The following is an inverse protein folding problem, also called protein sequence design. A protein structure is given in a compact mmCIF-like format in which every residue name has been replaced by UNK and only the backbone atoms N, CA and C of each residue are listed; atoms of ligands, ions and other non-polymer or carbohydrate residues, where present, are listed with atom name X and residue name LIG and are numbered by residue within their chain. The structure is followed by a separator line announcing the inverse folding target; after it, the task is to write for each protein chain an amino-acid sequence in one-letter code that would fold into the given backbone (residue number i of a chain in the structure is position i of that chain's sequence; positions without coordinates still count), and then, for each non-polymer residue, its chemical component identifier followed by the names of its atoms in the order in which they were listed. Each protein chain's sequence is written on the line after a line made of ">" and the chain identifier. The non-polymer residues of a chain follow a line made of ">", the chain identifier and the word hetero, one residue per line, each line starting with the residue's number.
data_IF_224422163066
#
_entry.id   IF_224422163066
#
_cell.length_a   1.000
_cell.length_b   1.000
_cell.length_c   1.000
_cell.angle_alpha   90.00
_cell.angle_beta   90.00
_cell.angle_gamma   90.00
#
_symmetry.space_group_name_H-M   'P 1'
#
loop_
_entity.id
_entity.type
_entity.pdbx_description
1 polymer ?
#
# COMPACT_ATOMS: atom_id res chain seq x y z
N UNK A 1 19.85 -0.63 32.85
CA UNK A 1 18.72 0.20 33.15
C UNK A 1 17.96 -0.79 33.90
N UNK A 2 16.90 -0.71 34.71
CA UNK A 2 15.50 -1.29 34.21
C UNK A 2 14.83 -0.18 33.56
N UNK A 3 14.10 -0.54 32.56
CA UNK A 3 13.15 -0.24 31.56
C UNK A 3 12.00 0.59 32.79
N UNK A 4 12.01 1.64 32.98
CA UNK A 4 10.60 2.33 32.95
C UNK A 4 9.04 1.53 32.37
N UNK A 5 8.30 0.67 33.10
CA UNK A 5 7.31 0.08 32.55
C UNK A 5 6.22 1.10 31.33
N UNK A 6 6.18 1.45 30.39
CA UNK A 6 5.35 1.82 30.03
C UNK A 6 5.85 3.31 28.89
N UNK A 7 6.75 3.39 28.85
CA UNK A 7 7.77 4.43 27.66
C UNK A 7 7.39 3.59 26.08
N UNK A 8 7.21 4.81 25.53
CA UNK A 8 7.05 4.10 23.66
C UNK A 8 8.63 3.99 23.55
N UNK A 9 9.06 3.51 22.38
CA UNK A 9 9.98 2.86 21.91
C UNK A 9 10.29 2.36 20.76
N UNK A 10 8.73 2.10 19.95
CA UNK A 10 8.46 1.48 18.62
C UNK A 10 8.63 2.74 18.23
N UNK A 11 8.83 3.02 16.86
CA UNK A 11 8.56 4.43 15.79
C UNK A 11 8.23 3.90 14.49
N UNK A 12 6.95 3.21 14.37
CA UNK A 12 7.04 3.18 12.44
C UNK A 12 6.40 3.91 11.41
N UNK A 13 7.23 3.93 10.42
CA UNK A 13 6.78 4.64 9.30
C UNK A 13 7.06 4.55 8.13
N UNK A 14 5.84 5.01 7.48
CA UNK A 14 5.22 4.60 5.91
C UNK A 14 4.92 6.17 4.95
N UNK A 15 5.63 5.70 3.85
CA UNK A 15 5.89 7.41 3.24
C UNK A 15 5.69 6.48 1.30
N UNK A 16 5.38 7.31 0.61
CA UNK A 16 5.68 7.09 -0.95
C UNK A 16 5.73 8.42 -1.68
N UNK A 17 4.72 8.54 -2.32
CA UNK A 17 5.29 9.36 -3.20
C UNK A 17 5.47 11.03 -2.61
N UNK A 18 6.39 11.58 -2.73
CA UNK A 18 6.97 12.35 -2.01
C UNK A 18 8.03 12.39 -0.55
N UNK A 19 7.87 10.96 -0.27
CA UNK A 19 8.17 10.34 0.59
C UNK A 19 9.93 10.57 0.61
N UNK A 20 10.32 10.51 0.06
CA UNK A 20 11.93 10.74 0.41
C UNK A 20 12.18 12.04 0.93
N UNK A 21 11.38 13.52 0.45
CA UNK A 21 11.86 14.93 1.04
C UNK A 21 11.10 14.81 2.43
N UNK A 22 10.04 14.33 2.93
CA UNK A 22 9.76 14.06 4.07
C UNK A 22 10.49 13.00 5.28
N UNK A 23 11.18 12.17 4.97
CA UNK A 23 11.93 10.88 5.63
C UNK A 23 13.30 12.25 6.18
N UNK A 24 14.01 12.60 4.56
CA UNK A 24 14.80 13.41 5.26
C UNK A 24 15.10 14.50 5.82
N UNK A 25 13.66 15.41 6.10
CA UNK A 25 13.40 16.27 6.63
C UNK A 25 13.06 15.84 8.05
N UNK A 26 12.44 14.30 8.29
CA UNK A 26 11.93 13.82 9.32
C UNK A 26 13.77 13.77 10.23
N UNK A 27 13.94 12.21 9.47
CA UNK A 27 15.23 12.54 10.25
C UNK A 27 16.88 13.14 10.54
N UNK A 28 16.71 13.90 9.80
CA UNK A 28 17.29 15.46 10.23
C UNK A 28 17.06 16.44 11.29
N UNK A 29 16.01 16.32 11.48
CA UNK A 29 14.98 16.61 12.83
C UNK A 29 15.30 15.61 14.39
N UNK A 30 15.07 14.37 13.71
CA UNK A 30 15.49 13.17 15.67
C UNK A 30 16.27 13.94 16.10
N UNK A 31 16.84 13.85 17.74
CA UNK A 31 17.89 13.75 18.27
C UNK A 31 18.87 12.59 17.81
N UNK A 32 20.03 12.96 18.41
CA UNK A 32 21.12 11.54 18.32
C UNK A 32 21.39 10.44 19.43
N UNK A 33 20.53 10.69 20.57
CA UNK A 33 20.41 10.46 21.41
C UNK A 33 18.30 9.38 21.63
N UNK A 34 18.10 9.60 20.75
CA UNK A 34 16.71 8.95 20.67
C UNK A 34 16.47 7.57 21.69
N UNK A 35 15.43 7.39 22.62
CA UNK A 35 15.72 6.78 23.15
C UNK A 35 14.25 5.34 22.51
N UNK A 36 14.58 5.06 21.14
CA UNK A 36 13.46 4.33 19.99
C UNK A 36 14.37 4.39 19.03
N UNK A 37 13.82 2.73 18.83
CA UNK A 37 13.88 2.29 17.29
C UNK A 37 13.25 2.45 15.91
N UNK A 38 13.40 2.88 14.97
CA UNK A 38 12.38 4.04 13.89
C UNK A 38 12.83 2.69 12.39
N UNK A 39 11.47 2.33 12.44
CA UNK A 39 11.28 1.31 11.35
C UNK A 39 10.58 1.99 9.82
N UNK A 40 11.44 2.37 8.56
CA UNK A 40 10.78 3.13 7.71
C UNK A 40 10.15 1.73 6.83
N UNK A 41 9.12 2.21 6.46
CA UNK A 41 8.90 1.62 4.98
C UNK A 41 8.77 2.36 3.75
N UNK A 42 9.32 2.37 2.91
CA UNK A 42 8.79 3.66 1.73
C UNK A 42 8.77 2.39 0.48
N UNK A 43 7.94 3.07 -0.67
CA UNK A 43 7.35 1.84 -1.23
C UNK A 43 8.68 2.35 -2.59
N UNK A 44 9.54 1.64 -2.52
CA UNK A 44 10.96 1.71 -3.41
C UNK A 44 10.90 0.01 -4.77
N UNK A 45 10.11 -0.50 -5.05
CA UNK A 45 9.39 -1.51 -5.58
C UNK A 45 10.87 -2.47 -5.18
N UNK A 46 11.07 -3.36 -6.38
CA UNK A 46 11.91 -4.68 -6.40
C UNK A 46 13.34 -4.08 -6.79
N UNK A 47 13.93 -3.33 -6.85
CA UNK A 47 15.57 -2.66 -7.84
C UNK A 47 16.03 -2.66 -5.95
N UNK A 48 17.47 -2.70 -6.50
CA UNK A 48 18.15 -2.28 -5.61
C UNK A 48 18.02 -0.81 -4.71
N UNK A 49 18.13 -0.37 -3.93
CA UNK A 49 17.84 0.95 -3.56
C UNK A 49 19.09 1.18 -2.20
N UNK A 50 19.48 2.61 -2.12
CA UNK A 50 20.32 3.24 -1.68
C UNK A 50 19.55 4.40 -0.63
N UNK A 51 18.59 3.67 -0.58
CA UNK A 51 17.49 4.73 0.42
C UNK A 51 18.37 4.75 1.91
N UNK A 52 18.87 3.98 2.86
CA UNK A 52 19.68 4.01 4.21
C UNK A 52 20.63 5.09 3.76
N UNK A 53 21.70 4.83 2.42
CA UNK A 53 22.80 6.12 2.50
C UNK A 53 22.27 7.50 2.18
N UNK A 54 21.06 7.49 1.70
CA UNK A 54 20.41 8.86 1.49
C UNK A 54 20.07 9.62 2.22
N UNK A 55 19.66 8.59 3.28
CA UNK A 55 18.76 9.10 4.65
C UNK A 55 19.84 9.05 5.71
N UNK A 56 21.19 8.39 6.03
CA UNK A 56 22.22 8.66 6.62
C UNK A 56 22.71 10.09 6.31
N UNK A 57 22.73 10.62 5.28
CA UNK A 57 23.16 12.22 5.24
C UNK A 57 22.98 12.84 5.84
N UNK A 58 21.72 13.25 5.81
CA UNK A 58 21.15 14.35 7.19
C UNK A 58 20.87 13.53 8.57
N UNK A 59 20.81 12.27 8.60
CA UNK A 59 20.46 11.76 10.29
C UNK A 59 21.18 11.43 11.11
N UNK A 60 20.75 11.65 12.18
CA UNK A 60 22.32 11.69 13.17
C UNK A 60 22.29 10.27 13.69
N UNK A 61 21.17 9.43 13.70
CA UNK A 61 20.43 7.76 13.94
C UNK A 61 21.92 7.16 13.24
N UNK A 62 22.14 5.89 13.19
CA UNK A 62 22.57 5.11 12.19
C UNK A 62 21.07 4.54 11.39
N UNK A 63 21.57 4.80 10.05
CA UNK A 63 20.38 4.05 9.07
C UNK A 63 20.90 3.03 8.48
N UNK A 64 20.14 1.93 8.35
CA UNK A 64 20.88 0.64 7.64
C UNK A 64 19.62 0.01 6.84
N UNK A 65 19.79 -0.88 6.20
CA UNK A 65 18.59 -1.75 5.36
C UNK A 65 18.42 -2.66 6.92
N UNK A 66 17.43 -3.71 6.91
CA UNK A 66 17.34 -4.35 7.70
C UNK A 66 17.49 -5.85 7.43
N UNK A 67 17.83 -6.05 8.24
CA UNK A 67 18.37 -7.88 8.08
C UNK A 67 17.26 -9.09 8.57
N UNK A 68 17.40 -9.94 7.98
CA UNK A 68 16.62 -10.98 8.48
C UNK A 68 17.22 -11.24 9.82
N UNK A 69 16.04 -12.20 10.78
CA UNK A 69 16.57 -12.17 12.22
C UNK A 69 17.24 -11.27 13.20
N UNK A 70 17.70 -10.10 12.17
CA UNK A 70 18.45 -9.16 13.30
C UNK A 70 17.71 -8.65 14.63
N UNK A 71 18.74 -8.21 15.96
CA UNK A 71 18.05 -7.97 17.02
C UNK A 71 17.80 -6.50 16.59
N UNK A 72 16.60 -5.98 17.25
CA UNK A 72 16.16 -4.33 17.80
C UNK A 72 17.04 -3.67 18.72
N UNK A 73 17.51 -3.05 17.91
CA UNK A 73 18.66 -1.87 18.66
C UNK A 73 18.13 -0.55 18.70
N UNK A 74 17.94 0.15 20.00
CA UNK A 74 17.75 1.76 20.24
C UNK A 74 18.56 2.36 19.43
N UNK A 75 17.71 3.84 19.13
CA UNK A 75 18.87 4.78 18.68
C UNK A 75 19.37 4.19 17.07
N UNK A 76 18.37 3.38 16.39
CA UNK A 76 19.09 2.91 15.03
C UNK A 76 17.62 3.59 14.23
N UNK A 77 17.52 3.50 13.09
CA UNK A 77 16.83 3.43 11.95
C UNK A 77 17.02 2.33 11.00
N UNK A 78 15.71 1.68 10.68
CA UNK A 78 15.71 0.16 10.04
C UNK A 78 14.97 0.94 8.88
N UNK A 79 15.20 0.33 7.55
CA UNK A 79 14.56 0.91 6.69
C UNK A 79 14.15 -0.92 5.56
N UNK A 80 13.10 -0.56 5.45
CA UNK A 80 12.94 -2.12 4.74
C UNK A 80 13.29 -2.12 3.01
N UNK A 81 14.07 -3.39 3.36
CA UNK A 81 14.76 -3.66 2.04
C UNK A 81 13.71 -3.92 0.68
N UNK A 82 13.89 -3.99 -0.50
CA UNK A 82 13.61 -4.00 -1.58
C UNK A 82 12.82 -5.37 -1.67
N UNK A 83 11.29 -5.67 -2.21
CA UNK A 83 10.84 -6.95 -2.31
C UNK A 83 10.94 -8.12 -1.32
N UNK A 84 10.69 -7.43 0.04
CA UNK A 84 10.55 -7.89 1.35
C UNK A 84 9.44 -7.56 2.33
N UNK A 85 8.72 -7.74 2.78
CA UNK A 85 7.75 -7.07 3.98
C UNK A 85 8.99 -6.89 5.18
N UNK A 86 8.79 -5.65 6.31
CA UNK A 86 9.29 -5.79 7.33
C UNK A 86 8.64 -6.00 8.28
N UNK A 87 8.46 -7.42 9.59
CA UNK A 87 7.67 -7.35 10.31
C UNK A 87 8.82 -7.16 11.63
N UNK A 88 7.73 -7.17 12.79
CA UNK A 88 8.58 -8.08 13.99
C UNK A 88 8.06 -9.05 14.51
N UNK A 89 8.70 -9.41 15.63
CA UNK A 89 8.28 -10.62 16.42
C UNK A 89 9.81 -11.01 17.14
N UNK A 90 9.25 -11.28 18.69
CA UNK A 90 10.13 -11.44 19.42
C UNK A 90 11.30 -10.61 19.59
N UNK A 91 11.38 -9.04 19.56
CA UNK A 91 12.53 -8.20 19.54
C UNK A 91 13.31 -8.83 18.43
N UNK A 92 13.06 -9.35 17.29
CA UNK A 92 13.98 -9.38 16.20
C UNK A 92 13.05 -8.45 15.05
N UNK A 93 13.59 -8.38 13.94
CA UNK A 93 12.99 -8.02 12.65
C UNK A 93 12.70 -8.99 11.56
N UNK A 94 11.60 -9.58 11.03
CA UNK A 94 11.68 -10.06 10.25
C UNK A 94 10.84 -10.00 9.15
N UNK A 95 12.12 -11.00 8.24
CA UNK A 95 11.87 -10.36 6.95
C UNK A 95 11.23 -11.42 5.98
N UNK A 96 10.14 -10.69 5.09
CA UNK A 96 8.94 -11.57 4.32
C UNK A 96 8.74 -11.89 3.10
N UNK A 97 8.39 -13.04 2.33
CA UNK A 97 8.65 -12.72 0.46
C UNK A 97 7.39 -12.86 0.54
N UNK A 98 6.14 -12.95 1.55
CA UNK A 98 4.98 -13.14 1.54
C UNK A 98 4.11 -12.08 0.75
N UNK A 99 2.87 -12.93 0.09
CA UNK A 99 1.99 -12.09 -0.98
C UNK A 99 2.30 -10.41 -0.44
N UNK A 100 1.81 -9.77 -1.62
CA UNK A 100 2.28 -8.34 -2.17
C UNK A 100 0.66 -7.56 -0.98
N UNK A 101 1.24 -6.72 -0.36
CA UNK A 101 -0.12 -5.70 0.42
C UNK A 101 -0.48 -4.49 -0.32
N UNK A 102 -1.45 -4.06 -0.81
CA UNK A 102 -1.98 -2.76 -1.86
C UNK A 102 -0.34 -2.89 -2.58
N UNK A 103 -0.68 -3.91 -3.69
CA UNK A 103 0.10 -4.31 -4.84
C UNK A 103 1.63 -3.67 -4.21
N UNK A 104 2.07 -3.95 -3.14
CA UNK A 104 3.38 -3.15 -2.58
C UNK A 104 3.88 -4.23 -1.77
N UNK A 105 5.95 -4.03 -1.98
CA UNK A 105 6.50 -5.02 -0.97
C UNK A 105 7.95 -4.48 -1.47
N UNK A 106 8.19 -3.89 0.14
CA UNK A 106 7.61 -3.76 1.00
C UNK A 106 6.07 -2.95 1.27
N UNK A 107 4.88 -3.36 1.74
CA UNK A 107 4.41 -2.54 2.56
C UNK A 107 3.85 -1.95 3.79
N UNK A 108 3.52 -0.36 4.33
CA UNK A 108 3.21 -0.39 5.70
C UNK A 108 2.54 -1.54 6.33
N UNK A 109 1.09 -1.63 6.25
CA UNK A 109 0.38 -2.70 6.70
C UNK A 109 0.88 -3.44 7.97
N UNK A 110 1.87 -4.56 6.52
CA UNK A 110 2.40 -5.92 7.73
C UNK A 110 3.36 -5.01 8.88
N UNK A 111 4.10 -4.23 8.38
CA UNK A 111 4.66 -4.02 9.61
C UNK A 111 4.08 -2.67 10.63
N UNK A 112 3.28 -2.19 10.49
CA UNK A 112 2.67 -1.61 11.53
C UNK A 112 1.77 -2.81 12.03
N UNK A 113 1.18 -3.60 11.97
CA UNK A 113 0.42 -4.80 12.05
C UNK A 113 1.02 -5.62 13.12
N UNK A 114 2.84 -6.07 13.11
CA UNK A 114 3.58 -6.48 13.91
C UNK A 114 3.99 -5.45 14.70
N UNK A 115 4.38 -4.43 14.63
CA UNK A 115 4.45 -3.25 15.75
C UNK A 115 3.31 -3.96 16.80
N UNK A 116 2.46 -3.03 16.11
CA UNK A 116 1.11 -3.07 17.08
C UNK A 116 0.76 -4.55 18.00
N UNK A 117 0.83 -5.52 17.30
CA UNK A 117 0.81 -7.06 18.29
C UNK A 117 1.94 -7.22 19.26
N UNK A 118 3.21 -6.75 18.74
CA UNK A 118 4.51 -7.30 19.63
C UNK A 118 4.80 -5.92 20.73
N UNK A 119 4.09 -4.84 20.69
CA UNK A 119 4.73 -3.78 21.30
C UNK A 119 3.34 -3.23 22.19
N UNK A 120 2.43 -2.86 21.58
CA UNK A 120 0.72 -2.46 21.83
C UNK A 120 1.08 -1.19 21.97
N UNK A 121 0.89 -0.68 23.28
CA UNK A 121 1.03 0.95 23.98
C UNK A 121 2.14 1.48 23.61
N UNK A 122 3.88 0.61 23.76
CA UNK A 122 4.74 1.03 23.10
C UNK A 122 5.16 1.24 21.85
N UNK A 123 4.09 1.30 21.19
CA UNK A 123 4.31 1.61 19.22
C UNK A 123 4.04 2.76 18.87
N UNK A 124 4.55 3.58 18.27
CA UNK A 124 4.27 5.15 17.68
C UNK A 124 4.12 4.76 16.02
N UNK A 125 2.41 4.74 15.57
CA UNK A 125 2.56 4.74 14.14
C UNK A 125 2.71 6.12 13.50
N UNK A 126 3.36 6.41 12.55
CA UNK A 126 3.27 7.57 11.65
C UNK A 126 2.93 7.36 10.07
N UNK A 127 1.86 8.28 9.71
CA UNK A 127 1.96 8.21 8.18
C UNK A 127 1.92 9.42 7.58
N UNK A 128 2.96 9.43 6.66
CA UNK A 128 3.14 10.62 5.67
C UNK A 128 2.79 10.92 4.15
N UNK A 129 3.61 11.60 3.51
CA UNK A 129 2.67 11.45 1.88
C UNK A 129 2.77 10.07 1.32
N UNK A 130 2.10 10.09 0.57
CA UNK A 130 1.73 8.75 -0.27
C UNK A 130 0.44 8.65 -1.08
N UNK A 131 -0.05 7.59 -1.59
CA UNK A 131 -0.81 7.51 -1.99
C UNK A 131 -1.76 6.13 -1.98
N UNK A 132 -1.53 4.47 -1.71
CA UNK A 132 -2.28 3.49 -1.39
C UNK A 132 -1.70 2.74 -0.13
N UNK A 133 -1.65 2.92 1.25
CA UNK A 133 -1.31 2.23 1.85
C UNK A 133 -0.97 2.37 3.68
N UNK A 134 -0.66 1.92 4.44
CA UNK A 134 -0.63 1.99 6.19
C UNK A 134 -2.16 2.51 6.97
N UNK A 135 -3.14 2.72 6.46
CA UNK A 135 -4.15 3.28 7.17
C UNK A 135 -4.89 1.91 7.43
N UNK A 136 -4.83 0.95 7.08
CA UNK A 136 -5.10 -0.77 7.92
C UNK A 136 -4.17 -0.97 8.96
N UNK A 137 -3.10 -0.38 9.08
CA UNK A 137 -1.93 -0.71 9.90
C UNK A 137 -2.26 0.54 11.24
N UNK A 138 -2.41 1.47 10.68
CA UNK A 138 -2.29 2.90 11.69
C UNK A 138 -3.62 2.43 12.43
N UNK A 139 -4.46 1.78 12.02
CA UNK A 139 -5.90 1.55 12.67
C UNK A 139 -5.00 0.03 13.69
N UNK A 140 -4.84 -0.56 13.20
CA UNK A 140 -3.98 -1.83 14.14
C UNK A 140 -3.15 -0.91 15.18
N UNK A 141 -2.53 -0.28 14.73
CA UNK A 141 -1.54 0.17 16.32
C UNK A 141 -2.71 1.40 17.18
N UNK A 142 -3.23 1.96 16.77
CA UNK A 142 -4.69 2.40 17.39
C UNK A 142 -5.27 1.86 18.28
N UNK A 143 -5.91 0.42 17.45
CA UNK A 143 -6.64 -0.37 18.64
C UNK A 143 -6.14 -1.70 18.97
N UNK A 144 -4.65 -1.27 19.34
CA UNK A 144 -3.46 -1.98 19.99
C UNK A 144 -2.89 -1.15 21.23
N UNK A 145 -3.76 0.11 21.17
CA UNK A 145 -3.45 1.03 22.59
C UNK A 145 -1.43 2.11 21.68
N UNK A 146 -1.32 1.63 20.80
CA UNK A 146 -0.02 2.53 19.98
C UNK A 146 -0.63 4.56 20.12
N UNK A 147 0.09 4.87 20.19
CA UNK A 147 0.18 6.42 19.60
C UNK A 147 0.18 6.72 18.07
N UNK A 148 -0.22 7.34 17.47
CA UNK A 148 -0.64 7.84 16.22
C UNK A 148 -0.68 9.32 15.64
N UNK A 149 0.25 9.51 14.95
CA UNK A 149 0.39 10.71 13.90
C UNK A 149 0.34 10.38 12.17
N UNK A 150 0.00 11.26 11.92
CA UNK A 150 -0.45 11.48 10.62
C UNK A 150 -0.05 13.06 9.95
N UNK A 151 0.26 12.85 8.75
CA UNK A 151 1.16 14.24 8.23
C UNK A 151 -0.17 14.84 7.70
N UNK A 152 -0.56 16.39 8.08
CA UNK A 152 -1.55 17.14 7.89
C UNK A 152 -1.40 17.22 6.09
N UNK A 153 -2.78 16.72 5.61
CA UNK A 153 -2.90 16.64 4.07
C UNK A 153 -2.59 17.81 3.46
N UNK A 154 -2.62 18.99 3.59
CA UNK A 154 -2.25 20.52 3.09
C UNK A 154 -0.91 20.55 3.31
N UNK A 155 -0.29 19.68 3.93
CA UNK A 155 1.59 19.55 3.82
C UNK A 155 2.08 18.45 2.74
N UNK A 156 0.89 17.65 2.03
CA UNK A 156 1.44 16.67 1.47
C UNK A 156 1.89 16.97 0.07
N UNK A 157 2.95 16.09 -0.32
CA UNK A 157 2.90 15.94 -2.15
C UNK A 157 1.63 15.10 -2.95
N UNK A 158 1.58 14.23 -1.77
CA UNK A 158 0.24 13.23 -2.08
C UNK A 158 -0.30 12.99 -0.82
N UNK A 159 -1.73 13.46 -0.98
CA UNK A 159 -2.29 13.71 0.45
C UNK A 159 -3.31 12.07 0.60
N UNK A 160 -3.24 11.39 -0.33
CA UNK A 160 -4.13 10.10 -0.14
C UNK A 160 -3.94 9.08 0.84
N UNK A 161 -2.57 8.63 1.43
CA UNK A 161 -2.34 7.87 2.89
C UNK A 161 -3.05 8.84 4.12
N UNK A 162 -2.74 9.86 4.16
CA UNK A 162 -3.04 10.64 5.32
C UNK A 162 -4.65 10.82 4.92
N UNK A 163 -4.81 11.04 3.87
CA UNK A 163 -6.79 11.31 4.23
C UNK A 163 -7.11 9.80 4.41
N UNK A 164 -7.04 8.71 4.19
CA UNK A 164 -7.09 7.04 4.49
C UNK A 164 -7.14 6.76 5.94
N UNK A 165 -5.98 7.68 6.56
CA UNK A 165 -5.73 7.11 7.52
C UNK A 165 -6.24 8.13 8.62
N UNK A 166 -7.02 9.10 8.16
CA UNK A 166 -7.93 9.84 9.01
C UNK A 166 -9.22 9.22 9.25
N UNK A 167 -9.58 8.97 8.19
CA UNK A 167 -10.82 8.49 7.56
C UNK A 167 -11.07 6.74 8.41
N UNK A 168 -9.74 6.29 8.87
CA UNK A 168 -9.75 5.13 9.54
C UNK A 168 -9.90 5.04 11.18
N UNK A 169 -9.02 6.40 11.55
CA UNK A 169 -9.18 6.15 13.02
C UNK A 169 -8.89 7.81 13.40
N UNK A 170 -9.15 8.79 14.59
CA UNK A 170 -9.16 9.66 15.46
C UNK A 170 -7.93 9.63 15.68
N UNK A 171 -6.35 10.33 14.89
CA UNK A 171 -5.30 10.21 15.70
C UNK A 171 -4.79 10.76 16.90
N UNK A 172 -4.00 10.59 17.52
CA UNK A 172 -3.61 11.71 18.38
C UNK A 172 -2.54 12.67 18.02
N UNK A 173 -2.16 12.74 17.03
CA UNK A 173 -1.48 13.58 16.57
C UNK A 173 -1.72 14.16 14.74
N UNK A 174 -2.11 15.40 14.37
CA UNK A 174 -2.17 15.36 12.79
C UNK A 174 -1.55 16.89 12.87
N UNK A 175 -0.28 16.89 11.86
CA UNK A 175 0.98 18.22 11.85
C UNK A 175 1.78 17.95 10.69
N UNK A 176 2.08 19.57 9.93
CA UNK A 176 2.83 19.49 9.24
C UNK A 176 3.53 18.63 9.61
N UNK A 177 4.46 18.65 8.20
CA UNK A 177 5.63 17.55 7.92
C UNK A 177 6.81 17.96 9.08
N UNK A 178 6.88 19.22 9.35
CA UNK A 178 8.00 20.00 10.12
C UNK A 178 8.10 19.83 11.33
N UNK A 179 7.00 19.49 12.04
CA UNK A 179 6.35 19.15 13.54
C UNK A 179 6.30 17.48 13.66
N UNK A 180 6.50 16.97 12.89
CA UNK A 180 6.36 15.21 12.73
C UNK A 180 7.70 15.15 13.98
N UNK A 181 8.69 15.23 13.49
CA UNK A 181 9.97 15.01 14.38
C UNK A 181 9.84 15.18 15.92
N UNK A 182 9.19 16.57 16.01
CA UNK A 182 8.39 16.89 17.43
C UNK A 182 7.30 16.14 18.13
N UNK A 183 6.45 15.74 17.08
CA UNK A 183 5.42 15.23 17.48
C UNK A 183 6.15 13.75 18.09
N UNK A 184 6.93 13.41 16.88
CA UNK A 184 7.45 11.60 17.76
C UNK A 184 8.10 11.37 19.04
N UNK A 185 9.01 12.57 19.43
CA UNK A 185 9.27 12.88 20.60
C UNK A 185 8.88 13.39 21.34
N UNK A 186 7.94 14.29 21.46
CA UNK A 186 6.86 14.23 22.33
C UNK A 186 5.94 12.75 23.07
N UNK A 187 5.65 11.76 21.92
CA UNK A 187 4.93 10.58 21.80
C UNK A 187 5.69 9.67 22.89
N UNK A 188 7.41 9.89 22.72
CA UNK A 188 7.68 9.15 23.89
C UNK A 188 7.73 8.76 25.26
N UNK A 189 7.41 10.21 25.82
CA UNK A 189 7.19 10.36 27.00
C UNK A 189 5.59 10.57 27.60
N UNK A 190 4.71 10.54 26.38
CA UNK A 190 3.44 11.21 26.79
C UNK A 190 2.59 9.75 27.08
N UNK A 191 2.07 9.51 28.16
CA UNK A 191 1.50 8.34 29.27
C UNK A 191 -0.07 8.29 28.91
N UNK A 192 -0.85 8.82 27.64
CA UNK A 192 -2.34 9.02 27.09
C UNK A 192 -2.18 7.10 26.40
N UNK A 193 -2.80 6.83 27.31
CA UNK A 193 -3.23 5.21 26.25
C UNK A 193 -4.88 5.13 26.19
N UNK A 194 -4.99 4.34 25.39
CA UNK A 194 -6.30 3.92 24.82
C UNK A 194 -6.54 2.45 24.83
N UNK A 195 -7.82 2.44 25.27
CA UNK A 195 -8.67 0.86 25.80
C UNK A 195 -8.20 0.10 24.49
N UNK A 196 -7.64 -1.28 25.13
CA UNK A 196 -7.30 -2.37 24.32
C UNK A 196 -8.81 -3.22 24.11
N UNK A 197 -8.91 -3.60 22.52
CA UNK A 197 -9.66 -4.49 22.46
C UNK A 197 -9.29 -5.85 22.07
N UNK A 198 -9.29 -6.95 22.91
CA UNK A 198 -8.89 -8.43 23.07
C UNK A 198 -8.95 -8.71 21.74
N UNK A 199 -10.37 -8.75 20.96
CA UNK A 199 -10.91 -9.82 19.90
C UNK A 199 -9.89 -8.68 18.86
N UNK A 200 -10.03 -7.43 18.27
CA UNK A 200 -9.53 -6.66 17.75
C UNK A 200 -8.01 -7.48 17.67
N UNK A 201 -6.99 -7.53 18.81
CA UNK A 201 -5.87 -7.89 18.68
C UNK A 201 -5.85 -9.16 17.97
N UNK A 202 -6.55 -10.39 18.29
CA UNK A 202 -6.32 -11.51 17.65
C UNK A 202 -6.63 -11.85 16.53
N UNK A 203 -7.67 -10.92 15.58
CA UNK A 203 -7.79 -10.50 14.18
C UNK A 203 -6.72 -9.79 13.90
N UNK A 204 -6.03 -8.86 14.35
CA UNK A 204 -4.89 -8.42 13.95
C UNK A 204 -3.40 -9.37 14.05
N UNK A 205 -3.61 -9.66 15.12
CA UNK A 205 -2.64 -11.12 15.03
C UNK A 205 -2.45 -12.05 14.09
N UNK A 206 -3.54 -12.98 13.71
CA UNK A 206 -3.99 -13.82 12.45
C UNK A 206 -3.28 -13.37 11.39
N UNK A 207 -4.00 -11.68 10.71
CA UNK A 207 -2.87 -11.09 9.65
C UNK A 207 -1.93 -11.21 10.15
N UNK A 208 -0.87 -10.73 10.91
CA UNK A 208 0.36 -10.47 10.76
C UNK A 208 0.75 -11.56 10.89
N UNK A 209 0.33 -13.00 11.47
CA UNK A 209 0.66 -14.37 11.20
C UNK A 209 0.64 -14.90 9.58
N UNK A 210 -0.78 -14.48 8.61
CA UNK A 210 -0.32 -14.70 7.33
C UNK A 210 0.95 -14.01 6.44
N UNK A 211 1.13 -12.73 6.86
CA UNK A 211 2.35 -11.83 6.07
C UNK A 211 3.36 -12.30 7.01
N UNK A 212 3.72 -12.89 8.21
CA UNK A 212 4.68 -13.84 8.60
C UNK A 212 5.16 -14.84 7.29
N UNK A 213 3.77 -15.80 7.43
CA UNK A 213 4.24 -16.94 6.75
C UNK A 213 4.23 -17.24 5.02
N UNK A 214 3.58 -16.19 4.79
CA UNK A 214 2.99 -16.25 3.52
C UNK A 214 1.89 -17.42 2.88
N UNK A 215 1.12 -17.78 4.09
CA UNK A 215 -0.24 -18.82 4.04
C UNK A 215 -1.24 -18.09 4.36
N UNK A 216 -2.33 -18.54 3.81
CA UNK A 216 -4.02 -17.85 3.97
C UNK A 216 -4.28 -19.08 4.03
N UNK A 217 -5.12 -19.65 5.30
CA UNK A 217 -6.15 -20.90 4.65
C UNK A 217 -7.81 -20.25 4.57
N UNK A 218 -8.75 -20.74 3.80
CA UNK A 218 -10.11 -20.63 4.08
C UNK A 218 -10.46 -20.23 5.08
N UNK A 219 -10.16 -21.25 6.51
CA UNK A 219 -10.73 -20.90 7.84
C UNK A 219 -9.95 -19.68 8.54
N UNK A 220 -8.50 -19.25 8.00
CA UNK A 220 -7.97 -18.28 9.16
C UNK A 220 -8.86 -16.53 8.34
N UNK A 221 -9.33 -17.25 7.10
CA UNK A 221 -10.03 -16.21 6.36
C UNK A 221 -11.72 -15.87 7.10
N UNK A 222 -12.32 -16.73 6.54
CA UNK A 222 -13.67 -16.74 7.56
C UNK A 222 -13.33 -16.32 9.08
N UNK A 223 -12.14 -16.44 9.90
CA UNK A 223 -12.67 -15.75 11.03
C UNK A 223 -12.21 -14.20 10.73
N UNK A 224 -11.51 -13.93 9.77
CA UNK A 224 -11.78 -12.26 9.68
C UNK A 224 -12.29 -11.85 9.01
N UNK A 225 -13.35 -12.06 8.09
CA UNK A 225 -14.43 -11.88 7.79
C UNK A 225 -15.00 -12.93 6.76
N UNK A 226 -15.93 -12.23 5.32
CA UNK A 226 -16.68 -12.63 4.55
C UNK A 226 -16.51 -12.91 3.04
N UNK A 227 -16.71 -14.02 2.68
CA UNK A 227 -16.69 -13.89 0.91
C UNK A 227 -16.96 -12.99 0.43
N UNK A 228 -16.55 -12.09 -0.65
CA UNK A 228 -17.03 -11.27 -1.43
C UNK A 228 -16.97 -12.08 -2.87
N UNK A 229 -18.15 -11.17 -3.68
CA UNK A 229 -17.84 -11.17 -5.45
C UNK A 229 -16.58 -10.70 -5.70
N UNK A 230 -15.77 -10.35 -5.22
CA UNK A 230 -14.38 -9.61 -5.81
C UNK A 230 -13.38 -11.31 -5.96
N UNK A 231 -12.86 -10.71 -7.05
CA UNK A 231 -11.52 -11.57 -7.24
C UNK A 231 -10.27 -10.42 -6.86
N UNK A 232 -9.04 -11.35 -6.61
CA UNK A 232 -7.93 -11.04 -6.29
C UNK A 232 -7.27 -10.61 -7.78
N UNK A 233 -6.88 -9.25 -8.02
CA UNK A 233 -5.75 -8.63 -9.59
C UNK A 233 -4.51 -9.74 -9.57
N UNK A 234 -3.90 -9.92 -9.04
CA UNK A 234 -2.93 -10.39 -8.60
C UNK A 234 -2.91 -12.12 -9.09
N UNK A 235 -4.18 -12.40 -8.55
CA UNK A 235 -3.44 -13.93 -8.38
C UNK A 235 -5.39 -14.64 -8.99
N UNK A 236 -6.36 -14.17 -9.09
CA UNK A 236 -7.30 -14.32 -10.09
C UNK A 236 -8.48 -15.16 -8.82
N UNK A 237 -7.92 -15.39 -7.60
CA UNK A 237 -8.32 -15.82 -5.99
C UNK A 237 -9.49 -15.36 -5.70
N UNK A 238 -10.69 -15.88 -5.74
CA UNK A 238 -11.99 -15.13 -4.16
C UNK A 238 -10.98 -14.80 -3.49
N UNK A 239 -11.61 -13.16 -3.44
CA UNK A 239 -11.32 -12.37 -2.00
C UNK A 239 -12.18 -12.37 -0.83
N UNK A 240 -11.75 -12.51 0.45
CA UNK A 240 -12.72 -11.86 1.58
C UNK A 240 -12.80 -10.54 1.77
N UNK A 241 -13.77 -10.00 1.84
CA UNK A 241 -14.14 -8.60 2.78
C UNK A 241 -13.54 -9.17 4.05
N UNK A 242 -12.49 -8.12 4.84
CA UNK A 242 -12.23 -8.24 6.11
C UNK A 242 -12.53 -7.04 7.29
N UNK A 243 -13.53 -7.89 8.01
CA UNK A 243 -14.25 -6.04 9.05
C UNK A 243 -15.35 -5.91 7.87
N UNK A 244 -16.01 -5.23 8.90
CA UNK A 244 -17.08 -4.47 8.48
C UNK A 244 -17.02 -2.58 8.95
N UNK A 245 -16.03 -2.47 9.40
CA UNK A 245 -15.72 -1.42 9.38
C UNK A 245 -14.77 -0.66 8.62
N UNK A 246 -14.29 0.97 8.25
CA UNK A 246 -13.32 1.34 7.59
C UNK A 246 -11.70 1.45 8.57
N UNK A 247 -10.77 1.00 7.34
CA UNK A 247 -11.01 1.14 6.01
C UNK A 247 -11.62 -0.15 5.32
N UNK A 248 -12.26 -0.11 4.68
CA UNK A 248 -13.09 -1.26 3.72
C UNK A 248 -11.39 -2.40 3.10
N UNK A 249 -11.21 -3.17 3.25
CA UNK A 249 -10.36 -4.01 2.88
C UNK A 249 -10.75 -5.82 2.60
N UNK A 250 -10.08 -5.82 1.02
CA UNK A 250 -9.75 -7.10 1.44
C UNK A 250 -8.81 -8.31 0.99
N UNK A 251 -9.12 -9.78 1.67
CA UNK A 251 -7.79 -10.54 1.26
C UNK A 251 -8.02 -11.87 0.58
N UNK A 252 -7.07 -12.44 -0.29
CA UNK A 252 -7.68 -13.19 -1.43
C UNK A 252 -6.85 -14.51 -0.38
N UNK A 253 -7.36 -15.94 -1.07
CA UNK A 253 -7.06 -16.92 -0.10
C UNK A 253 -5.39 -17.22 -0.40
N UNK A 254 -4.90 -16.65 -1.26
CA UNK A 254 -3.20 -16.70 -1.38
C UNK A 254 -2.31 -15.84 -0.45
N UNK A 255 -3.59 -14.66 0.20
CA UNK A 255 -2.56 -13.46 0.97
C UNK A 255 -2.42 -12.55 0.77
N UNK A 256 -2.99 -12.14 -1.03
CA UNK A 256 -2.97 -10.85 -0.90
C UNK A 256 -3.63 -9.45 -0.34
N UNK A 257 -3.63 -8.96 0.56
CA UNK A 257 -4.38 -8.16 0.79
C UNK A 257 -4.71 -6.42 0.33
N UNK A 258 -5.58 -5.88 -0.20
CA UNK A 258 -5.80 -4.44 -0.71
C UNK A 258 -6.95 -3.26 0.22
N UNK A 259 -6.76 -2.58 0.33
CA UNK A 259 -7.66 -1.54 0.68
C UNK A 259 -8.42 -1.69 -0.44
N UNK A 260 -9.78 -0.82 -0.21
CA UNK A 260 -10.99 -0.36 -1.39
C UNK A 260 -10.71 0.62 -2.49
N UNK A 261 -9.24 1.32 -1.75
CA UNK A 261 -9.07 2.19 -2.87
C UNK A 261 -7.99 1.60 -3.73
N UNK A 262 -7.07 0.40 -3.16
CA UNK A 262 -6.15 0.04 -3.70
C UNK A 262 -6.63 -0.94 -4.87
N UNK A 263 -7.73 -1.73 -5.02
CA UNK A 263 -8.54 -2.60 -5.44
C UNK A 263 -9.35 -2.21 -6.68
N UNK A 264 -9.84 -0.65 -6.13
CA UNK A 264 -10.30 -0.37 -7.25
C UNK A 264 -9.11 0.83 -7.97
N UNK A 265 -8.28 1.36 -8.11
CA UNK A 265 -7.16 1.24 -8.72
C UNK A 265 -6.65 0.89 -9.94
N UNK A 266 -6.48 -1.08 -9.12
CA UNK A 266 -5.90 -2.15 -10.10
C UNK A 266 -7.00 -2.08 -11.35
N UNK A 267 -8.30 -2.36 -10.36
CA UNK A 267 -9.33 -2.34 -11.30
C UNK A 267 -9.72 -1.84 -12.53
N UNK A 268 -9.68 -0.44 -12.35
CA UNK A 268 -9.38 0.54 -13.46
C UNK A 268 -8.13 0.45 -14.64
N UNK A 269 -7.46 -0.08 -13.94
CA UNK A 269 -6.24 -0.25 -14.79
C UNK A 269 -6.12 -1.16 -15.73
N UNK A 270 -6.73 -2.53 -15.04
CA UNK A 270 -7.12 -3.91 -15.45
C UNK A 270 -7.65 -3.38 -16.71
N UNK A 271 -9.03 -2.63 -16.60
CA UNK A 271 -10.20 -2.59 -17.40
C UNK A 271 -9.68 -1.28 -18.55
N UNK A 272 -8.77 -0.07 -18.12
CA UNK A 272 -8.25 0.03 -19.41
C UNK A 272 -7.09 -0.33 -20.03
N UNK A 273 -6.43 -1.42 -20.16
CA UNK A 273 -5.72 -2.36 -20.16
C UNK A 273 -6.23 -3.53 -21.61
N UNK A 274 -7.74 -3.69 -20.70
CA UNK A 274 -8.46 -4.83 -21.52
C UNK A 274 -9.45 -3.66 -22.96
N UNK A 275 -9.55 -3.00 -22.66
CA UNK A 275 -9.83 -1.92 -23.45
C UNK A 275 -9.06 -1.56 -24.99
N UNK A 276 -7.83 -0.92 -24.62
CA UNK A 276 -6.42 -1.34 -25.45
C UNK A 276 -6.24 -2.63 -26.09
N UNK A 277 -6.29 -3.55 -25.49
CA UNK A 277 -6.32 -5.07 -25.62
C UNK A 277 -7.16 -5.39 -27.12
N UNK A 278 -8.76 -5.14 -26.89
CA UNK A 278 -9.59 -4.62 -27.80
C UNK A 278 -9.51 -3.76 -29.03
N UNK A 279 -9.29 -3.17 -28.85
CA UNK A 279 -8.82 -1.94 -30.28
C UNK A 279 -7.88 -2.11 -30.69
N UNK A 280 -6.77 -2.78 -30.30
CA UNK A 280 -5.46 -3.91 -31.15
C UNK A 280 -6.15 -4.82 -31.80
N UNK A 281 -6.63 -5.90 -31.20
CA UNK A 281 -7.20 -6.89 -31.96
C UNK A 281 -8.28 -6.47 -33.29
N UNK A 282 -9.07 -5.30 -32.86
CA UNK A 282 -10.92 -4.61 -33.68
C UNK A 282 -9.53 -4.19 -35.13
N UNK A 283 -8.25 -3.40 -34.60
CA UNK A 283 -7.31 -2.76 -35.80
C UNK A 283 -6.61 -4.01 -36.68
N UNK A 284 -6.20 -5.06 -35.97
CA UNK A 284 -6.03 -5.74 -36.60
C UNK A 284 -6.65 -6.68 -37.52
N UNK A 285 -7.79 -6.65 -37.10
CA UNK A 285 -9.20 -7.69 -38.13
C UNK A 285 -9.26 -6.44 -39.19
N UNK A 286 -9.34 -5.18 -38.68
CA UNK A 286 -9.60 -3.70 -40.03
C UNK A 286 -8.45 -4.17 -41.22
N UNK A 287 -7.10 -4.58 -40.91
CA UNK A 287 -6.27 -4.37 -41.64
C UNK A 287 -6.52 -6.11 -42.67
N UNK A 288 -6.88 -6.74 -41.80
CA UNK A 288 -6.95 -8.00 -42.63
C UNK A 288 -8.38 -8.08 -43.81
N UNK A 289 -9.34 -7.24 -43.36
CA UNK A 289 -10.37 -6.88 -44.14
C UNK A 289 -10.00 -6.25 -45.52
N UNK A 290 -9.28 -5.09 -44.99
CA UNK A 290 -8.25 -4.47 -45.95
C UNK A 290 -7.57 -4.79 -47.18
N UNK A 291 -6.79 -6.08 -46.56
CA UNK A 291 -6.33 -6.99 -47.40
C UNK A 291 -6.74 -7.51 -48.56
N UNK A 292 -8.10 -8.22 -48.09
CA UNK A 292 -9.27 -9.03 -48.35
C UNK A 292 -10.06 -8.19 -49.56
N UNK A 293 -9.95 -6.91 -49.73
CA UNK A 293 -11.02 -5.97 -50.67
C UNK A 293 -10.10 -5.89 -51.31
N UNK A 294 -8.59 -5.61 -51.48
CA UNK A 294 -7.89 -4.74 -51.82
C UNK A 294 -7.83 -5.96 -53.28
N UNK A 295 -7.77 -7.61 -52.89
CA UNK A 295 -7.48 -8.36 -52.98
C UNK A 295 -8.86 -8.88 -54.25
N UNK A 296 -9.88 -9.11 -54.07
CA UNK A 296 -11.19 -8.91 -54.21
C UNK A 296 -11.84 -7.80 -55.22
N UNK A 297 -11.57 -6.68 -55.17
CA UNK A 297 -11.75 -5.64 -55.89
C UNK A 297 -10.37 -5.81 -57.47
N UNK A 298 -9.46 -6.58 -56.95
CA UNK A 298 -8.52 -6.64 -58.07
C UNK A 298 -8.98 -7.58 -59.63
N UNK A 299 -9.91 -8.68 -58.32
CA UNK A 299 -10.56 -10.00 -58.90
C UNK A 299 -11.67 -10.01 -59.30
N UNK A 300 -12.48 -8.50 -59.10
CA UNK A 300 -13.93 -8.51 -59.34
C UNK A 300 -14.54 -9.45 -58.54
N UNK A 301 -14.45 -9.94 -57.30
CA UNK A 301 -15.08 -10.97 -56.64
C UNK A 301 -16.32 -9.94 -55.64
N UNK A 302 -17.59 -11.18 -56.25
CA UNK A 302 -19.00 -10.35 -55.72
C UNK A 302 -19.34 -10.33 -54.13
N UNK A 303 -17.85 -10.80 -53.36
CA UNK A 303 -18.37 -10.51 -51.62
C UNK A 303 -17.92 -9.66 -51.81
N UNK A 304 -17.14 -8.38 -52.03
CA UNK A 304 -16.94 -7.47 -51.82
C UNK A 304 -17.81 -6.19 -51.05
N UNK A 305 -18.41 -5.96 -51.35
CA UNK A 305 -20.03 -5.84 -50.38
C UNK A 305 -20.32 -5.65 -49.15
N UNK A 306 -19.58 -7.27 -49.13
CA UNK A 306 -20.24 -7.67 -47.80
C UNK A 306 -18.97 -7.07 -46.66
N UNK A 307 -17.86 -7.25 -46.92
CA UNK A 307 -16.37 -6.78 -46.50
C UNK A 307 -16.40 -5.42 -46.26
N UNK A 308 -16.85 -4.85 -47.36
CA UNK A 308 -16.70 -2.94 -47.10
C UNK A 308 -18.02 -2.67 -45.74
N UNK A 309 -19.23 -3.34 -45.70
CA UNK A 309 -19.81 -2.93 -44.71
C UNK A 309 -19.63 -3.48 -43.33
N UNK A 310 -18.52 -4.64 -43.83
CA UNK A 310 -18.03 -4.89 -42.47
C UNK A 310 -16.96 -3.85 -41.83
N UNK A 311 -16.16 -3.28 -42.63
CA UNK A 311 -15.23 -2.84 -42.30
C UNK A 311 -16.03 -1.38 -41.89
N UNK A 312 -17.02 -0.65 -42.31
CA UNK A 312 -17.30 0.55 -41.45
C UNK A 312 -17.63 0.25 -40.07
N UNK A 313 -18.71 -1.33 -39.97
CA UNK A 313 -18.39 -1.41 -38.57
C UNK A 313 -17.75 -1.55 -37.64
N UNK A 314 -16.37 -2.10 -37.91
CA UNK A 314 -15.00 -2.30 -37.54
C UNK A 314 -14.51 -0.90 -37.17
N UNK A 315 -14.65 -0.05 -37.70
CA UNK A 315 -14.01 1.19 -37.76
C UNK A 315 -14.72 2.39 -36.55
N UNK A 316 -16.21 2.52 -36.51
CA UNK A 316 -16.82 2.47 -35.82
C UNK A 316 -16.75 1.66 -34.24
N UNK A 317 -16.69 0.60 -34.03
CA UNK A 317 -16.53 -0.27 -33.17
C UNK A 317 -14.81 0.41 -32.38
N UNK A 318 -13.90 0.75 -33.48
CA UNK A 318 -12.93 1.12 -33.15
C UNK A 318 -12.70 2.16 -32.17
N UNK A 319 -13.49 3.11 -32.93
CA UNK A 319 -13.75 4.46 -32.19
C UNK A 319 -13.91 4.42 -31.33
N UNK A 320 -15.45 3.88 -30.84
CA UNK A 320 -15.83 3.82 -29.77
C UNK A 320 -15.25 3.33 -28.64
N UNK A 321 -14.27 1.76 -28.85
CA UNK A 321 -13.83 0.98 -27.71
C UNK A 321 -12.53 1.83 -27.66
N UNK A 322 -11.81 2.66 -28.20
CA UNK A 322 -10.61 4.09 -27.90
C UNK A 322 -11.20 5.01 -27.26
N UNK A 323 -12.61 5.57 -27.53
CA UNK A 323 -12.73 6.41 -26.66
C UNK A 323 -13.72 6.39 -25.11
N UNK A 324 -13.73 4.80 -24.97
CA UNK A 324 -13.99 4.40 -23.87
C UNK A 324 -12.88 4.13 -23.05
N UNK A 325 -11.71 3.71 -23.71
CA UNK A 325 -10.23 3.35 -23.18
C UNK A 325 -10.06 5.22 -22.70
N UNK A 326 -9.92 5.81 -23.36
CA UNK A 326 -9.65 7.35 -22.92
C UNK A 326 -10.10 7.62 -21.73
N UNK A 327 -11.53 7.30 -21.81
CA UNK A 327 -12.28 8.24 -20.70
C UNK A 327 -12.67 7.23 -19.19
N UNK A 328 -12.09 5.99 -19.49
CA UNK A 328 -11.34 5.43 -18.32
C UNK A 328 -10.13 5.63 -17.60
N UNK A 329 -9.37 6.70 -17.80
CA UNK A 329 -7.47 6.46 -17.60
C UNK A 329 -7.72 8.27 -17.20
N UNK A 330 -8.72 8.81 -17.26
CA UNK A 330 -9.24 9.95 -16.67
C UNK A 330 -9.61 9.63 -14.82
N UNK A 331 -8.89 10.24 -14.55
CA UNK A 331 -9.02 10.40 -12.79
C UNK A 331 -10.08 11.32 -12.39
N UNK A 332 -10.71 11.31 -11.67
CA UNK A 332 -11.82 12.14 -11.11
C UNK A 332 -10.98 13.47 -10.80
N UNK A 333 -10.07 13.14 -10.16
CA UNK A 333 -9.23 14.31 -10.02
C UNK A 333 -8.57 15.32 -11.04
N UNK A 334 -8.90 15.16 -11.94
CA UNK A 334 -8.31 15.82 -13.20
C UNK A 334 -9.30 16.34 -13.90
N UNK A 335 -10.67 16.31 -13.47
CA UNK A 335 -11.76 17.02 -13.56
C UNK A 335 -12.17 18.23 -13.05
N UNK A 336 -11.78 18.32 -12.14
CA UNK A 336 -11.96 19.72 -10.98
C UNK A 336 -10.96 20.71 -11.15
N UNK A 337 -9.91 20.79 -12.09
CA UNK A 337 -9.74 22.34 -12.39
C UNK A 337 -10.50 22.91 -13.19
#
# INVERSE_FOLDING_TARGET
>A
MKKTSGARDIVVVAASLGGLLALKKIMSLLPSDLPASVFVVMHIGALPSVLPEILQADCPLPVMHACDGQPIAPSTVYVAPPDRHMLMRDGLIILSTGPKENFARPAADPLFRSAAVEYGPRAIGVILTGRLDGAAGLKAVDACGGFTIVQEPSSCVAPDMPKAALQAVSPNRVVPIEDIAAAIVGALTDDSRKGVSMDERERIALETKIALTGISSPGDLERLGHRSSMTCPDCGGVAWRIGDDLPLRYRCHTGHAFSALSLESEQRSGAENALWSAVRRLEESLLLIEEQLSLGEAARSPGTTELRARKERLQAAIEETRQLALDSSTSPSEKAV
#
